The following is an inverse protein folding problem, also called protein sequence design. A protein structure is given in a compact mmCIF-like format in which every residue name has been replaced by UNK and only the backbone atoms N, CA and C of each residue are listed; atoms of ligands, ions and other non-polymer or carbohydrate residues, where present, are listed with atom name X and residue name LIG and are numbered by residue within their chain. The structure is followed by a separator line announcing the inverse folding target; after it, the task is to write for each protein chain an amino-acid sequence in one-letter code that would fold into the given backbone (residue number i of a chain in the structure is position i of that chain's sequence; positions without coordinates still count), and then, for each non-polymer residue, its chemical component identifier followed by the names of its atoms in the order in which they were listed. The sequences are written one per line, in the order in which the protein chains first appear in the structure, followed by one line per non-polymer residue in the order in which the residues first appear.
data_IF_767937857675
#
_entry.id   IF_767937857675
#
_cell.length_a   1.000
_cell.length_b   1.000
_cell.length_c   1.000
_cell.angle_alpha   90.00
_cell.angle_beta   90.00
_cell.angle_gamma   90.00
#
_symmetry.space_group_name_H-M   'P 1'
#
loop_
_entity.id
_entity.type
_entity.pdbx_description
1 polymer ?
#
# COMPACT_ATOMS: atom_id res chain seq x y z
N UNK A 1 -11.87 -2.76 -6.78
CA UNK A 1 -11.67 -3.64 -5.89
C UNK A 1 -11.90 -2.80 -4.80
N UNK A 2 -12.37 -4.22 -3.91
CA UNK A 2 -12.72 -3.19 -2.51
C UNK A 2 -12.18 -4.23 -1.38
N UNK A 3 -12.29 -3.96 -0.18
CA UNK A 3 -11.67 -5.56 0.76
C UNK A 3 -12.95 -6.72 0.54
N UNK A 4 -11.96 -7.81 0.83
CA UNK A 4 -13.03 -8.71 0.36
C UNK A 4 -13.66 -9.48 1.48
N UNK A 5 -13.13 -8.90 2.68
CA UNK A 5 -13.89 -8.67 4.59
C UNK A 5 -14.57 -7.83 4.43
N UNK A 6 -16.09 -7.76 4.95
CA UNK A 6 -17.69 -7.45 5.48
C UNK A 6 -17.55 -7.52 6.59
N UNK A 7 -18.03 -6.04 7.04
CA UNK A 7 -18.67 -6.10 8.35
C UNK A 7 -19.10 -4.29 8.61
N UNK A 8 -20.51 -4.84 9.43
CA UNK A 8 -21.53 -3.72 9.17
C UNK A 8 -20.91 -2.78 10.43
N UNK A 9 -20.94 -1.38 10.21
CA UNK A 9 -20.73 -0.50 10.33
C UNK A 9 -20.19 0.97 9.99
N UNK A 10 -20.16 1.69 10.93
CA UNK A 10 -19.61 3.32 9.74
C UNK A 10 -18.81 3.46 8.86
N UNK A 11 -17.51 2.38 9.22
CA UNK A 11 -16.73 2.68 7.95
C UNK A 11 -16.24 1.28 7.20
N UNK A 12 -17.47 0.93 6.33
CA UNK A 12 -17.31 -0.42 5.68
C UNK A 12 -16.33 -0.97 4.54
N UNK A 13 -15.42 0.41 4.48
CA UNK A 13 -14.72 -0.12 3.45
C UNK A 13 -13.74 1.26 3.68
N UNK A 14 -12.25 0.33 4.27
CA UNK A 14 -10.65 1.33 4.97
C UNK A 14 -9.25 1.88 3.76
N UNK A 15 -9.95 0.42 2.74
CA UNK A 15 -8.90 0.32 1.87
C UNK A 15 -9.69 0.24 0.65
N UNK A 16 -8.98 0.93 -0.64
CA UNK A 16 -9.44 0.31 -2.22
C UNK A 16 -8.51 0.13 -3.52
N UNK A 17 -8.90 -0.63 -4.34
CA UNK A 17 -7.54 -0.16 -5.76
C UNK A 17 -8.82 0.01 -6.80
N UNK A 18 -8.66 1.20 -7.27
CA UNK A 18 -9.03 1.45 -8.56
C UNK A 18 -7.61 0.82 -10.23
N UNK A 19 -8.02 -0.07 -10.58
CA UNK A 19 -7.38 -0.38 -11.44
C UNK A 19 -7.96 0.03 -12.72
N UNK A 20 -7.01 0.42 -13.88
CA UNK A 20 -7.66 0.84 -15.40
C UNK A 20 -8.33 -0.98 -15.90
N UNK A 21 -9.65 -0.68 -16.90
CA UNK A 21 -9.67 -1.66 -17.04
C UNK A 21 -9.18 -2.62 -18.23
N UNK A 22 -8.61 -1.60 -18.64
CA UNK A 22 -7.46 -2.55 -20.16
C UNK A 22 -6.10 -2.97 -19.44
N UNK A 23 -5.95 -3.44 -17.73
CA UNK A 23 -4.63 -4.02 -17.27
C UNK A 23 -6.16 -4.89 -16.62
N UNK A 24 -4.91 -6.18 -16.58
CA UNK A 24 -5.25 -7.61 -16.42
C UNK A 24 -5.16 -7.32 -14.75
N UNK A 25 -5.79 -7.81 -13.46
CA UNK A 25 -5.90 -7.86 -12.34
C UNK A 25 -7.24 -8.87 -11.63
N UNK A 26 -6.26 -9.27 -10.62
CA UNK A 26 -6.68 -10.88 -9.95
C UNK A 26 -7.12 -9.83 -8.34
N UNK A 27 -8.11 -10.09 -7.79
CA UNK A 27 -8.12 -9.77 -6.56
C UNK A 27 -7.56 -10.69 -5.45
N UNK A 28 -6.57 -10.72 -4.34
CA UNK A 28 -6.12 -11.45 -3.47
C UNK A 28 -6.74 -11.30 -2.07
N UNK A 29 -7.74 -12.32 -1.93
CA UNK A 29 -8.43 -12.19 -1.01
C UNK A 29 -7.79 -12.41 0.27
N UNK A 30 -8.03 -11.18 1.33
CA UNK A 30 -7.61 -11.01 2.41
C UNK A 30 -8.75 -11.04 3.39
N UNK A 31 -8.42 -11.20 5.03
CA UNK A 31 -9.80 -11.06 5.76
C UNK A 31 -9.42 -10.07 6.68
N UNK A 32 -9.52 -8.71 6.01
CA UNK A 32 -9.72 -7.82 6.28
C UNK A 32 -10.09 -6.80 6.08
N UNK A 33 -10.91 -5.21 6.56
CA UNK A 33 -11.64 -4.40 5.86
C UNK A 33 -10.26 -3.14 5.51
N UNK A 34 -9.07 -3.14 6.24
CA UNK A 34 -8.13 -2.26 6.09
C UNK A 34 -7.11 -3.04 4.51
N UNK A 35 -7.48 -4.11 4.30
CA UNK A 35 -6.36 -4.41 3.02
C UNK A 35 -7.35 -4.33 1.68
N UNK A 36 -6.57 -3.80 0.59
CA UNK A 36 -7.31 -4.19 -0.34
C UNK A 36 -6.14 -4.75 -1.39
N UNK A 37 -5.87 -6.00 -1.81
CA UNK A 37 -4.95 -6.44 -2.77
C UNK A 37 -5.26 -7.23 -3.71
N UNK A 38 -4.10 -6.91 -5.08
CA UNK A 38 -4.32 -7.50 -6.77
C UNK A 38 -3.17 -8.01 -6.76
N UNK A 39 -2.98 -9.27 -7.38
CA UNK A 39 -2.12 -9.10 -8.80
C UNK A 39 -2.31 -9.08 -9.43
N UNK A 40 -1.51 -7.98 -10.44
CA UNK A 40 -1.40 -6.95 -11.43
C UNK A 40 -0.71 -7.69 -12.41
N UNK A 41 -1.45 -8.38 -13.42
CA UNK A 41 -0.25 -8.42 -15.19
C UNK A 41 -0.15 -7.96 -15.61
N UNK A 42 1.71 -7.58 -15.81
CA UNK A 42 1.78 -7.33 -17.19
C UNK A 42 2.53 -8.24 -17.88
N UNK A 43 2.85 -7.92 -19.38
CA UNK A 43 3.48 -8.66 -20.07
C UNK A 43 4.69 -9.51 -20.00
N UNK A 44 5.69 -8.96 -18.69
CA UNK A 44 6.89 -9.49 -18.66
C UNK A 44 7.02 -9.58 -16.88
N UNK A 45 5.94 -9.35 -16.39
CA UNK A 45 6.10 -9.98 -14.61
C UNK A 45 4.96 -9.54 -13.98
N UNK A 46 4.57 -10.33 -13.07
CA UNK A 46 3.39 -10.02 -12.28
C UNK A 46 3.64 -9.12 -10.91
N UNK A 47 2.67 -8.01 -10.51
CA UNK A 47 2.60 -7.27 -9.57
C UNK A 47 2.03 -7.68 -8.23
N UNK A 48 2.29 -7.68 -7.15
CA UNK A 48 1.64 -7.93 -6.39
C UNK A 48 1.02 -6.11 -5.43
N UNK A 49 -0.05 -5.96 -5.65
CA UNK A 49 -0.37 -4.59 -4.83
C UNK A 49 -1.04 -4.93 -3.92
N UNK A 50 -0.62 -3.98 -2.97
CA UNK A 50 -1.79 -3.87 -1.96
C UNK A 50 -2.36 -2.60 -1.35
N UNK A 51 -3.42 -2.00 -1.30
CA UNK A 51 -4.05 -0.90 -0.41
C UNK A 51 -3.87 -0.75 0.99
N UNK A 52 -3.51 -0.28 2.08
CA UNK A 52 -3.17 -0.60 3.45
C UNK A 52 -3.78 0.89 3.98
N UNK A 53 -4.53 0.45 5.12
CA UNK A 53 -5.36 1.38 5.92
C UNK A 53 -4.63 0.92 7.70
N UNK A 54 -4.00 1.56 8.24
CA UNK A 54 -3.83 1.49 9.34
C UNK A 54 -4.31 2.41 10.00
N UNK A 55 -4.84 1.93 12.10
CA UNK A 55 -6.01 2.97 12.66
C UNK A 55 -4.33 3.35 13.22
N UNK A 56 -4.90 4.90 13.50
CA UNK A 56 -3.43 5.95 14.40
C UNK A 56 -3.31 5.36 15.63
N UNK A 57 -2.18 5.29 15.87
CA UNK A 57 -2.03 4.64 17.23
C UNK A 57 -2.52 3.04 18.00
N UNK A 58 -2.81 2.49 17.29
CA UNK A 58 -3.41 1.05 17.13
C UNK A 58 -1.88 0.38 17.07
N UNK A 59 -1.49 -0.11 17.51
CA UNK A 59 -0.07 -1.13 17.13
C UNK A 59 -0.57 -2.49 17.37
N UNK A 60 -2.07 -2.88 17.55
CA UNK A 60 -1.81 -4.19 16.98
C UNK A 60 -2.48 -4.39 15.57
N UNK A 61 -3.20 -3.53 15.26
CA UNK A 61 -3.81 -3.43 14.08
C UNK A 61 -2.57 -3.19 13.04
N UNK A 62 -1.78 -2.74 13.16
CA UNK A 62 0.01 -2.59 12.52
C UNK A 62 0.14 -4.28 12.29
N UNK A 63 0.62 -5.13 13.59
CA UNK A 63 0.87 -6.41 13.55
C UNK A 63 -0.27 -6.80 12.65
N UNK A 64 -1.54 -6.65 13.22
CA UNK A 64 -2.46 -8.31 12.51
C UNK A 64 -2.26 -7.09 10.75
N UNK A 65 -1.95 -6.54 10.23
CA UNK A 65 -1.83 -5.46 8.95
C UNK A 65 -0.76 -6.33 8.66
N UNK A 66 0.54 -6.75 8.96
CA UNK A 66 1.65 -7.03 8.78
C UNK A 66 1.71 -8.82 8.36
N UNK A 67 1.11 -9.33 9.65
CA UNK A 67 0.65 -10.59 9.17
C UNK A 67 -0.19 -10.65 8.19
N UNK A 68 -1.44 -10.35 8.06
CA UNK A 68 -2.61 -10.41 6.70
C UNK A 68 -1.42 -10.50 5.32
N UNK A 69 -0.52 -9.52 5.32
CA UNK A 69 0.32 -9.11 4.42
C UNK A 69 1.24 -10.23 3.90
N UNK A 70 1.38 -10.77 5.20
CA UNK A 70 2.43 -11.71 5.57
C UNK A 70 2.45 -12.76 4.75
N UNK A 71 1.11 -13.29 5.22
CA UNK A 71 -0.15 -14.69 4.34
C UNK A 71 0.09 -14.30 3.15
N UNK A 72 -0.40 -13.30 2.95
CA UNK A 72 -0.67 -12.62 1.46
C UNK A 72 0.12 -13.06 0.48
N UNK A 73 1.30 -12.58 0.96
CA UNK A 73 2.33 -12.93 0.35
C UNK A 73 3.30 -14.14 0.10
N UNK A 74 3.00 -14.57 1.34
CA UNK A 74 3.84 -16.18 1.33
C UNK A 74 3.02 -17.71 1.21
N UNK A 75 1.69 -17.12 0.78
CA UNK A 75 0.90 -18.53 0.92
C UNK A 75 1.34 -19.37 -0.12
N UNK A 76 2.30 -20.42 0.15
CA UNK A 76 2.50 -21.86 1.30
C UNK A 76 3.71 -21.35 2.07
N UNK A 77 4.39 -20.57 3.53
CA UNK A 77 4.91 -20.81 3.96
C UNK A 77 4.92 -19.98 5.61
N UNK A 78 4.91 -21.09 6.42
CA UNK A 78 4.66 -20.67 7.90
C UNK A 78 4.71 -19.02 8.96
N UNK A 79 3.71 -19.07 9.77
CA UNK A 79 3.70 -18.23 10.82
C UNK A 79 4.65 -17.96 11.62
N UNK A 80 5.19 -16.59 11.42
CA UNK A 80 6.47 -16.57 12.26
C UNK A 80 5.49 -15.50 13.38
N UNK A 81 6.16 -15.95 14.42
CA UNK A 81 5.54 -15.15 15.71
C UNK A 81 6.65 -14.23 15.89
N UNK A 82 6.58 -13.13 15.98
CA UNK A 82 7.50 -11.69 16.20
C UNK A 82 6.80 -11.48 17.51
N UNK A 83 7.74 -11.36 18.36
CA UNK A 83 7.56 -10.65 19.74
C UNK A 83 8.18 -9.53 19.53
N UNK A 84 7.65 -8.55 19.98
CA UNK A 84 7.73 -6.71 20.51
C UNK A 84 8.75 -6.22 19.85
N UNK A 85 8.82 -4.80 19.18
CA UNK A 85 8.81 -4.02 19.36
C UNK A 85 7.85 -2.99 18.65
N UNK A 86 8.12 -1.58 18.57
CA UNK A 86 7.12 -0.42 18.50
C UNK A 86 6.86 -0.16 17.08
N UNK A 87 5.87 0.44 16.95
CA UNK A 87 4.89 0.66 15.72
C UNK A 87 5.79 0.33 14.74
N UNK A 88 7.13 1.45 14.54
CA UNK A 88 7.96 1.37 13.10
C UNK A 88 8.74 0.26 12.96
N UNK A 89 8.88 -0.61 14.32
CA UNK A 89 9.61 -2.02 14.56
C UNK A 89 9.15 -2.77 13.47
N UNK A 90 8.08 -2.94 13.64
CA UNK A 90 7.15 -3.90 12.78
C UNK A 90 7.13 -3.45 11.03
N UNK A 91 7.00 -2.64 11.33
CA UNK A 91 6.96 -1.78 9.38
C UNK A 91 8.78 -2.05 8.97
N UNK A 92 9.90 -1.68 9.74
CA UNK A 92 10.87 -2.10 9.41
C UNK A 92 11.12 -3.55 9.50
N UNK A 93 10.69 -4.14 10.57
CA UNK A 93 10.87 -5.38 9.68
C UNK A 93 10.26 -6.52 8.48
N UNK A 94 9.08 -5.75 8.45
CA UNK A 94 8.25 -6.40 7.32
C UNK A 94 9.24 -6.07 6.04
N UNK A 95 9.94 -4.55 5.86
CA UNK A 95 10.06 -4.02 4.88
C UNK A 95 11.20 -4.58 4.75
N UNK A 96 12.40 -5.47 5.49
CA UNK A 96 13.65 -5.82 5.91
C UNK A 96 13.15 -7.62 5.40
N UNK A 97 11.87 -7.96 5.43
CA UNK A 97 11.78 -9.30 5.13
C UNK A 97 11.71 -9.71 3.70
N UNK A 98 10.71 -8.73 3.56
CA UNK A 98 10.79 -8.45 1.66
C UNK A 98 11.23 -7.58 0.86
N UNK A 99 12.41 -7.40 1.55
CA UNK A 99 13.26 -6.32 0.24
C UNK A 99 13.07 -5.20 -0.06
N UNK A 100 11.45 -4.50 0.92
CA UNK A 100 10.91 -3.35 0.26
C UNK A 100 11.77 -2.06 0.66
N UNK A 101 11.91 -1.16 0.04
CA UNK A 101 12.18 0.42 0.21
C UNK A 101 11.46 1.49 0.34
N UNK A 102 11.45 2.48 0.94
CA UNK A 102 10.22 3.43 0.51
C UNK A 102 10.84 4.44 -0.26
N UNK A 103 10.12 4.51 -1.22
CA UNK A 103 9.96 5.40 -2.38
C UNK A 103 9.99 6.70 -2.07
N UNK A 104 9.40 7.23 -1.27
CA UNK A 104 9.01 8.99 -0.91
C UNK A 104 10.46 9.43 -0.53
N UNK A 105 10.97 10.47 -1.11
CA UNK A 105 11.97 11.09 -0.73
C UNK A 105 11.63 11.44 0.78
N UNK A 106 13.12 11.21 1.81
CA UNK A 106 12.83 11.67 3.02
C UNK A 106 12.79 12.51 3.29
N UNK A 107 11.50 13.11 4.39
CA UNK A 107 10.95 14.21 4.63
C UNK A 107 9.76 15.20 3.98
N UNK A 108 9.24 14.03 3.09
CA UNK A 108 8.13 14.37 2.22
C UNK A 108 6.95 14.65 3.21
N UNK A 109 6.09 15.56 3.37
CA UNK A 109 5.18 16.12 4.05
C UNK A 109 3.81 15.75 3.35
N UNK A 110 3.19 14.54 4.30
CA UNK A 110 1.51 13.79 3.70
C UNK A 110 0.51 14.06 4.07
N UNK A 111 0.70 14.66 4.79
CA UNK A 111 -0.39 14.84 6.01
C UNK A 111 -0.45 16.44 6.65
N UNK A 112 -1.66 16.99 6.77
CA UNK A 112 -1.71 18.53 7.14
C UNK A 112 -2.73 18.28 8.72
N UNK A 113 -2.20 18.80 9.82
CA UNK A 113 -2.90 19.00 11.06
C UNK A 113 -3.25 20.00 11.25
N UNK A 114 -4.45 20.92 11.15
CA UNK A 114 -4.85 21.41 12.22
C UNK A 114 -5.08 21.79 13.37
N UNK A 115 -4.03 22.39 14.51
CA UNK A 115 -4.37 22.37 15.62
C UNK A 115 -3.98 23.99 16.28
N UNK A 116 -4.62 24.11 17.57
CA UNK A 116 -4.61 25.16 18.60
C UNK A 116 -3.37 25.75 18.41
N UNK A 117 -2.19 25.42 18.37
CA UNK A 117 -0.71 25.71 18.27
C UNK A 117 -0.50 25.89 16.71
N UNK A 118 -1.03 26.04 15.39
CA UNK A 118 -0.36 26.09 14.29
C UNK A 118 -0.70 25.19 13.32
N UNK A 119 -0.13 24.66 12.14
CA UNK A 119 -0.02 23.80 11.23
C UNK A 119 0.52 22.62 11.24
N UNK A 120 0.66 21.22 12.03
CA UNK A 120 1.58 20.16 12.04
C UNK A 120 1.52 19.52 10.51
N UNK A 121 2.64 19.06 10.16
CA UNK A 121 2.79 18.63 9.36
C UNK A 121 4.05 17.19 9.43
N UNK A 122 3.03 16.63 8.86
CA UNK A 122 4.12 14.69 8.56
C UNK A 122 3.95 13.52 8.02
N UNK A 123 4.33 12.82 7.91
CA UNK A 123 4.81 11.76 6.63
C UNK A 123 4.56 10.87 7.56
N UNK A 124 3.13 10.05 7.04
CA UNK A 124 2.30 8.95 7.51
C UNK A 124 1.82 8.32 6.71
N UNK A 125 1.95 8.87 5.07
CA UNK A 125 1.57 8.08 3.98
C UNK A 125 2.89 7.34 3.32
N UNK A 126 3.11 6.01 3.24
CA UNK A 126 4.30 5.80 2.54
C UNK A 126 3.82 4.68 1.64
N UNK A 127 5.22 4.77 0.04
CA UNK A 127 4.88 3.97 -0.49
C UNK A 127 6.02 3.09 -0.51
N UNK A 128 5.97 1.78 -0.39
CA UNK A 128 6.71 0.76 -0.71
C UNK A 128 6.89 -0.25 -1.66
N UNK A 129 8.01 -0.74 -2.15
CA UNK A 129 8.31 -1.63 -3.52
C UNK A 129 9.78 -2.42 -3.18
N UNK A 130 9.75 -3.45 -3.65
CA UNK A 130 10.95 -4.33 -3.79
C UNK A 130 11.72 -3.89 -4.67
N UNK A 131 13.46 -4.22 -4.45
CA UNK A 131 14.17 -3.66 -4.99
C UNK A 131 13.71 -3.99 -6.98
N UNK A 132 13.33 -5.27 -7.48
CA UNK A 132 13.06 -5.34 -8.69
C UNK A 132 12.17 -4.35 -9.49
N UNK A 133 11.59 -3.63 -8.44
CA UNK A 133 10.52 -2.50 -9.06
C UNK A 133 11.27 -1.18 -9.05
N UNK A 134 12.15 -0.64 -7.79
CA UNK A 134 12.96 0.67 -7.77
C UNK A 134 13.44 1.02 -9.46
N UNK A 135 14.22 -0.25 -9.80
CA UNK A 135 15.00 -0.35 -11.36
C UNK A 135 14.35 0.48 -12.18
N UNK A 136 12.82 0.30 -12.29
CA UNK A 136 11.57 1.11 -12.82
C UNK A 136 11.13 2.11 -12.65
N UNK A 137 11.59 3.00 -11.65
CA UNK A 137 10.64 4.31 -10.95
C UNK A 137 11.21 5.38 -12.07
N UNK A 138 10.28 5.89 -12.20
CA UNK A 138 10.32 6.88 -13.17
C UNK A 138 9.88 8.54 -12.29
N UNK A 139 9.10 8.21 -11.02
CA UNK A 139 8.82 9.34 -10.44
C UNK A 139 7.95 8.88 -9.11
N UNK A 140 8.20 9.30 -8.05
CA UNK A 140 7.50 9.41 -6.81
C UNK A 140 7.30 10.38 -6.00
N UNK A 141 6.41 11.08 -6.09
CA UNK A 141 6.06 12.16 -5.09
C UNK A 141 5.17 12.81 -4.93
N UNK A 142 4.57 13.81 -3.99
CA UNK A 142 3.44 14.53 -3.89
C UNK A 142 2.33 14.97 -5.42
N UNK A 143 1.46 14.38 -5.30
CA UNK A 143 0.58 14.89 -6.72
C UNK A 143 0.34 16.19 -6.68
N UNK A 144 0.10 16.75 -8.20
CA UNK A 144 -0.17 18.42 -8.22
C UNK A 144 -1.41 19.16 -7.44
N UNK A 145 -2.25 17.68 -7.77
CA UNK A 145 -3.73 18.49 -7.30
C UNK A 145 -4.07 18.39 -6.05
N UNK A 146 -4.80 19.29 -5.61
CA UNK A 146 -4.99 18.98 -3.78
C UNK A 146 -6.94 18.80 -4.12
N UNK A 147 -7.17 17.74 -3.29
CA UNK A 147 -8.23 16.95 -3.09
C UNK A 147 -8.82 17.93 -1.42
N UNK A 148 -8.76 18.79 -1.51
CA UNK A 148 -9.16 19.59 0.32
C UNK A 148 -9.19 18.33 1.23
N UNK A 149 -8.55 17.35 1.02
CA UNK A 149 -8.53 16.45 2.51
C UNK A 149 -6.91 16.79 3.22
N UNK A 150 -7.24 16.58 4.28
CA UNK A 150 -5.97 16.50 4.85
C UNK A 150 -5.02 15.91 4.80
N UNK A 151 -4.95 15.06 3.95
CA UNK A 151 -3.61 13.99 3.33
C UNK A 151 -3.47 15.16 1.71
N UNK A 152 -1.92 14.32 1.59
CA UNK A 152 -1.98 14.82 0.20
C UNK A 152 -1.52 13.17 -0.54
N UNK A 153 -2.20 13.35 -2.02
CA UNK A 153 -2.56 12.64 -2.69
C UNK A 153 -0.61 12.30 -3.10
N UNK A 154 -0.49 11.07 -3.44
CA UNK A 154 0.86 10.45 -3.95
C UNK A 154 0.70 10.25 -5.38
N UNK A 155 1.84 10.69 -6.55
CA UNK A 155 1.78 9.77 -7.43
C UNK A 155 3.38 9.01 -7.72
N UNK A 156 2.76 7.95 -8.13
CA UNK A 156 4.42 6.88 -8.12
C UNK A 156 4.42 6.02 -9.90
N UNK A 157 5.21 7.01 -10.78
CA UNK A 157 5.42 6.08 -12.04
C UNK A 157 6.34 5.17 -12.26
N UNK A 158 5.95 3.63 -12.37
CA UNK A 158 7.40 2.75 -13.24
C UNK A 158 7.30 2.82 -14.86
N UNK A 159 8.31 2.72 -14.99
CA UNK A 159 8.51 2.46 -16.59
C UNK A 159 8.25 1.01 -16.69
N UNK A 160 7.25 0.43 -17.33
CA UNK A 160 7.01 -1.06 -17.31
C UNK A 160 6.64 -1.28 -19.29
N UNK A 161 6.84 -2.13 -19.39
CA UNK A 161 5.54 -2.71 -20.56
C UNK A 161 4.28 -2.72 -20.70
N UNK A 162 3.65 -2.08 -21.11
CA UNK A 162 2.72 -1.82 -21.53
C UNK A 162 1.48 -3.33 -22.14
N UNK A 163 0.43 -3.85 -21.48
CA UNK A 163 -0.16 -4.88 -22.39
C UNK A 163 -0.61 -4.18 -23.62
N UNK A 164 0.06 -5.40 -24.53
CA UNK A 164 -0.57 -4.80 -26.01
C UNK A 164 -1.82 -5.02 -26.26
N UNK A 165 -2.56 -3.55 -26.67
CA UNK A 165 -3.39 -3.17 -27.01
C UNK A 165 -4.15 -3.78 -28.36
N UNK A 166 -3.76 -4.71 -29.17
CA UNK A 166 -3.76 -5.18 -30.33
C UNK A 166 -5.12 -6.22 -30.63
N UNK A 167 -5.37 -6.68 -29.32
CA UNK A 167 -6.51 -7.82 -29.39
C UNK A 167 -8.33 -7.26 -29.09
N UNK A 168 -8.36 -6.57 -29.91
CA UNK A 168 -10.09 -6.38 -30.07
C UNK A 168 -10.08 -6.96 -31.05
N UNK A 169 -10.76 -7.96 -31.22
CA UNK A 169 -11.78 -8.43 -32.50
C UNK A 169 -12.93 -9.07 -31.97
#
# INVERSE_FOLDING_TARGET
MVPSAWREGRWAIRSMLWINKDVEAEQVLIESLDLTAAVIRLPERLIFMASVYVEHGDAQALRDTCNHLRKAITKGGDDVSLDRQGEADLIINFMNEFTLTSLLKRGTKTWQGRGQGGDYKSTIDLILASENLIDSIVKCAIHGTEHSSDHRAIETVFDVPRPDMNHRE
#
